data_IF_694993452787
#
_entry.id   IF_694993452787
#
_cell.length_a   1.000
_cell.length_b   1.000
_cell.length_c   1.000
_cell.angle_alpha   90.00
_cell.angle_beta   90.00
_cell.angle_gamma   90.00
#
_symmetry.space_group_name_H-M   'P 1'
#
loop_
_entity.id
_entity.type
_entity.pdbx_description
1 polymer ?
#
# COMPACT_ATOMS: atom_id res chain seq x y z
N UNK A 1 -18.42 24.99 3.75
CA UNK A 1 -19.40 24.22 3.75
C UNK A 1 -20.44 24.41 4.96
N UNK A 2 -21.60 23.19 4.41
CA UNK A 2 -23.11 23.18 6.01
C UNK A 2 -22.05 22.39 6.60
N UNK A 3 -22.18 22.45 7.97
CA UNK A 3 -21.89 21.68 9.42
C UNK A 3 -22.40 19.85 8.90
N UNK A 4 -23.81 20.29 8.24
CA UNK A 4 -23.82 18.17 7.62
C UNK A 4 -23.42 17.77 7.02
N UNK A 5 -22.12 18.82 5.92
CA UNK A 5 -21.25 17.66 4.74
C UNK A 5 -19.79 17.38 5.92
N UNK A 6 -19.47 18.30 6.83
CA UNK A 6 -18.60 18.26 8.01
C UNK A 6 -18.74 16.89 8.47
N UNK A 7 -19.92 16.79 9.29
CA UNK A 7 -19.93 15.44 10.14
C UNK A 7 -20.02 13.95 9.31
N UNK A 8 -20.57 14.08 7.63
CA UNK A 8 -20.07 12.94 6.96
C UNK A 8 -19.11 12.43 6.70
N UNK A 9 -17.90 13.81 6.81
CA UNK A 9 -16.38 12.99 6.27
C UNK A 9 -15.94 13.04 7.37
N UNK A 10 -16.22 13.04 8.47
CA UNK A 10 -15.27 12.49 9.73
C UNK A 10 -15.69 11.31 10.04
N UNK A 11 -17.11 10.41 9.33
CA UNK A 11 -16.64 9.29 9.73
C UNK A 11 -16.13 8.56 8.22
N UNK A 12 -16.10 8.86 6.86
CA UNK A 12 -16.17 8.53 5.70
C UNK A 12 -14.37 8.50 5.48
N UNK A 13 -14.10 7.31 5.55
CA UNK A 13 -12.79 7.27 3.81
C UNK A 13 -13.09 7.70 2.44
N UNK A 14 -11.90 8.75 2.43
CA UNK A 14 -11.81 8.66 1.32
C UNK A 14 -10.63 8.06 0.81
N UNK A 15 -10.34 7.14 -0.35
CA UNK A 15 -9.13 6.55 -0.76
C UNK A 15 -8.77 6.65 -1.96
N UNK A 16 -7.81 7.07 -2.41
CA UNK A 16 -7.29 7.11 -3.81
C UNK A 16 -6.94 5.33 -4.16
N UNK A 17 -7.42 4.94 -5.01
CA UNK A 17 -7.03 3.43 -5.34
C UNK A 17 -6.22 3.93 -6.80
N UNK A 18 -5.00 2.59 -6.85
CA UNK A 18 -4.02 2.95 -8.24
C UNK A 18 -3.69 1.43 -7.99
N UNK A 19 -3.10 1.22 -9.15
CA UNK A 19 -2.43 -0.29 -9.76
C UNK A 19 -1.68 0.20 -10.43
N UNK A 20 -0.64 -0.73 -10.87
CA UNK A 20 0.37 -0.97 -12.17
C UNK A 20 0.62 0.05 -12.82
N UNK A 21 1.07 1.21 -11.80
CA UNK A 21 1.78 2.66 -12.10
C UNK A 21 3.05 2.24 -12.87
N UNK A 22 4.05 1.21 -12.88
CA UNK A 22 4.91 0.96 -14.07
C UNK A 22 6.05 1.80 -13.95
N UNK A 23 6.36 2.91 -12.82
CA UNK A 23 7.04 3.86 -13.01
C UNK A 23 9.01 2.74 -13.24
N UNK A 24 9.37 3.67 -14.65
CA UNK A 24 10.28 3.69 -15.00
C UNK A 24 10.55 2.39 -16.56
N UNK A 25 9.13 2.52 -16.58
CA UNK A 25 8.96 2.08 -17.91
C UNK A 25 8.86 2.70 -19.20
N UNK A 26 10.00 1.89 -20.31
CA UNK A 26 10.52 2.62 -21.27
C UNK A 26 11.21 3.81 -20.96
N UNK A 27 11.90 4.11 -20.10
CA UNK A 27 12.40 5.37 -19.31
C UNK A 27 13.62 5.78 -20.33
N UNK A 28 14.22 5.14 -20.98
CA UNK A 28 15.17 5.35 -21.95
C UNK A 28 14.78 5.83 -23.61
N UNK A 29 13.47 5.20 -23.24
CA UNK A 29 12.70 6.11 -24.75
C UNK A 29 12.57 7.78 -24.97
N UNK A 30 12.89 8.33 -26.09
CA UNK A 30 13.29 9.56 -26.37
C UNK A 30 11.63 10.40 -25.99
N UNK A 31 10.95 9.38 -26.68
CA UNK A 31 9.22 10.75 -26.66
C UNK A 31 9.04 10.13 -25.23
N UNK A 32 8.57 8.79 -24.92
CA UNK A 32 7.74 7.78 -23.85
C UNK A 32 8.45 7.98 -22.49
N UNK A 33 9.82 8.30 -22.20
CA UNK A 33 10.51 7.90 -21.08
C UNK A 33 9.94 8.91 -20.29
N UNK A 34 9.17 9.65 -20.03
CA UNK A 34 8.67 10.79 -18.86
C UNK A 34 7.30 10.20 -18.29
N UNK A 35 6.43 9.39 -19.50
CA UNK A 35 5.74 8.90 -19.28
C UNK A 35 4.79 8.87 -17.92
N UNK A 36 5.50 7.63 -17.29
CA UNK A 36 5.14 6.95 -15.82
C UNK A 36 5.30 8.02 -14.98
N UNK A 37 6.05 9.18 -15.12
CA UNK A 37 6.30 9.66 -14.10
C UNK A 37 5.32 10.86 -13.60
N UNK A 38 5.28 11.08 -14.86
CA UNK A 38 3.97 12.81 -15.10
C UNK A 38 3.18 12.09 -14.34
N UNK A 39 2.41 11.00 -15.19
CA UNK A 39 0.96 9.61 -14.50
C UNK A 39 1.05 9.85 -12.97
N UNK A 40 2.31 9.60 -12.49
CA UNK A 40 2.32 9.44 -10.77
C UNK A 40 2.47 10.09 -10.43
N UNK A 41 3.23 12.05 -10.85
CA UNK A 41 2.82 13.27 -10.65
C UNK A 41 1.34 13.08 -10.76
N UNK A 42 0.64 12.93 -11.30
CA UNK A 42 -0.99 13.31 -11.57
C UNK A 42 -1.50 12.59 -10.50
N UNK A 43 -1.51 11.37 -10.22
CA UNK A 43 -2.14 10.21 -9.05
C UNK A 43 -2.17 11.02 -7.63
N UNK A 44 -0.37 11.08 -7.40
CA UNK A 44 -0.26 11.65 -6.17
C UNK A 44 -0.89 13.31 -5.56
N UNK A 45 -1.20 14.00 -7.12
CA UNK A 45 -1.61 15.83 -6.51
C UNK A 45 -2.58 15.47 -6.67
N UNK A 46 -3.56 14.53 -7.74
CA UNK A 46 -5.36 14.45 -7.36
C UNK A 46 -5.19 13.94 -5.78
N UNK A 47 -4.00 12.71 -5.37
CA UNK A 47 -4.42 12.64 -3.61
C UNK A 47 -4.64 13.74 -2.66
N UNK A 48 -3.54 14.75 -3.50
CA UNK A 48 -3.37 15.66 -2.48
C UNK A 48 -4.82 17.21 -2.52
N UNK A 49 -5.07 16.87 -4.13
CA UNK A 49 -6.43 18.01 -4.59
C UNK A 49 -7.57 17.46 -3.72
N UNK A 50 -7.27 16.57 -3.61
CA UNK A 50 -9.09 15.65 -2.93
C UNK A 50 -8.95 15.43 -1.68
N UNK A 51 -7.65 15.59 -0.49
CA UNK A 51 -7.71 15.65 0.47
C UNK A 51 -7.93 14.12 1.00
N UNK A 52 -7.58 12.77 0.26
CA UNK A 52 -7.64 11.56 0.60
C UNK A 52 -7.25 11.37 2.01
N UNK A 53 -7.87 10.23 2.59
CA UNK A 53 -7.00 10.04 3.94
C UNK A 53 -5.85 9.08 3.98
N UNK A 54 -6.01 8.10 2.70
CA UNK A 54 -4.60 7.36 2.15
C UNK A 54 -4.94 6.79 0.76
N UNK A 55 -3.77 6.70 0.62
CA UNK A 55 -3.82 5.97 -0.99
C UNK A 55 -3.42 4.20 -1.23
N UNK A 56 -4.29 3.89 -1.81
CA UNK A 56 -4.38 2.26 -1.53
C UNK A 56 -3.56 1.70 -3.18
N UNK A 57 -2.37 0.58 -3.00
CA UNK A 57 -1.81 1.02 -4.33
C UNK A 57 -2.14 -0.92 -4.54
N UNK A 58 -2.23 -1.35 -5.85
CA UNK A 58 -2.42 -2.88 -5.92
C UNK A 58 -1.39 -3.31 -6.31
N UNK A 59 0.22 -3.25 -6.44
CA UNK A 59 1.06 -3.57 -7.10
C UNK A 59 1.89 -2.94 -8.45
N UNK A 60 2.86 -3.62 -8.69
CA UNK A 60 3.36 -2.78 -9.73
C UNK A 60 3.99 -1.56 -9.78
N UNK A 61 3.91 -1.16 -8.84
CA UNK A 61 4.55 0.42 -8.60
C UNK A 61 6.26 0.58 -9.35
N UNK A 62 6.57 -0.23 -9.87
CA UNK A 62 7.97 -0.20 -10.83
C UNK A 62 7.95 -0.98 -11.39
N UNK A 63 8.22 -0.71 -12.70
CA UNK A 63 7.93 -1.83 -13.53
C UNK A 63 9.41 -2.76 -13.60
N UNK A 64 10.14 -2.35 -13.01
CA UNK A 64 11.80 -3.37 -13.01
C UNK A 64 11.85 -3.65 -11.36
N UNK A 65 11.95 -5.06 -10.69
CA UNK A 65 12.09 -5.13 -9.85
C UNK A 65 13.71 -4.14 -9.13
N UNK A 66 14.32 -4.07 -9.77
CA UNK A 66 15.97 -3.02 -9.79
C UNK A 66 15.87 -1.42 -10.24
N UNK A 67 14.32 -0.75 -9.47
CA UNK A 67 14.40 0.33 -9.94
C UNK A 67 15.45 1.17 -11.00
N UNK A 68 15.81 1.81 -12.15
CA UNK A 68 17.10 2.72 -12.10
C UNK A 68 16.81 3.45 -11.13
N UNK A 69 18.15 4.04 -10.97
CA UNK A 69 18.62 5.62 -9.88
C UNK A 69 17.17 7.07 -10.08
N UNK A 70 17.11 6.75 -10.98
CA UNK A 70 16.62 7.68 -11.54
C UNK A 70 14.86 7.93 -11.44
N UNK A 71 14.26 6.84 -11.45
CA UNK A 71 12.82 5.61 -11.33
C UNK A 71 13.10 6.17 -10.20
N UNK A 72 13.77 5.53 -9.35
CA UNK A 72 13.94 5.50 -7.57
C UNK A 72 14.05 6.46 -6.87
N UNK A 73 14.62 8.12 -7.22
CA UNK A 73 15.18 9.07 -7.06
C UNK A 73 13.85 9.83 -7.33
N UNK A 74 13.19 10.18 -8.54
CA UNK A 74 11.79 10.47 -8.78
C UNK A 74 10.62 10.22 -7.99
N UNK A 75 10.59 8.91 -7.89
CA UNK A 75 9.54 8.22 -6.99
C UNK A 75 9.30 8.97 -5.47
N UNK A 76 10.54 9.07 -5.13
CA UNK A 76 11.42 9.71 -3.39
C UNK A 76 10.30 11.19 -3.49
N UNK A 77 11.08 11.66 -4.66
CA UNK A 77 10.64 13.07 -5.21
C UNK A 77 8.98 13.24 -4.75
N UNK A 78 8.41 12.83 -5.54
CA UNK A 78 7.16 12.91 -5.46
C UNK A 78 6.77 12.33 -4.55
N UNK A 79 6.38 11.14 -4.13
CA UNK A 79 6.31 10.70 -2.61
C UNK A 79 6.42 11.85 -1.42
N UNK A 80 7.92 12.54 -1.62
CA UNK A 80 7.81 13.55 -0.25
C UNK A 80 7.08 14.84 -0.52
N UNK A 81 7.09 15.19 -1.67
CA UNK A 81 6.42 16.71 -2.15
C UNK A 81 4.74 16.50 -2.08
N UNK A 82 3.76 15.21 -2.07
CA UNK A 82 2.59 14.93 -2.15
C UNK A 82 2.39 14.61 -0.60
N UNK A 83 3.31 13.44 0.01
CA UNK A 83 2.27 12.85 1.02
C UNK A 83 3.11 13.28 2.45
N UNK A 84 3.96 14.40 2.42
CA UNK A 84 4.19 14.95 3.77
C UNK A 84 3.66 16.51 3.72
N UNK A 85 3.41 16.63 4.84
CA UNK A 85 2.69 17.93 5.36
C UNK A 85 1.88 18.40 6.60
N UNK A 86 1.22 19.35 7.21
CA UNK A 86 0.90 19.12 8.38
C UNK A 86 -0.35 18.51 8.44
N UNK A 87 -1.09 18.29 7.54
CA UNK A 87 -2.57 17.98 7.99
C UNK A 87 -2.75 16.56 8.52
N UNK A 88 -2.84 16.65 9.85
CA UNK A 88 -2.93 15.21 10.44
C UNK A 88 -4.00 14.36 10.20
N UNK A 89 -3.21 13.03 10.07
CA UNK A 89 -4.01 11.72 9.54
C UNK A 89 -5.31 11.88 10.54
N UNK A 90 -6.13 11.55 9.93
CA UNK A 90 -7.78 11.40 10.87
C UNK A 90 -8.25 10.42 11.01
N UNK A 91 -7.25 9.06 11.11
CA UNK A 91 -7.83 7.86 10.74
C UNK A 91 -6.82 6.80 12.19
N UNK A 92 -6.92 5.79 12.75
CA UNK A 92 -5.72 5.13 13.63
C UNK A 92 -5.58 3.81 13.11
N UNK A 93 -5.38 2.91 13.38
CA UNK A 93 -4.91 1.94 13.47
C UNK A 93 -5.36 1.48 15.07
N UNK A 94 -5.84 0.12 14.79
CA UNK A 94 -6.31 -1.00 15.88
C UNK A 94 -5.59 -2.23 16.12
N UNK A 95 -5.18 -2.65 15.33
CA UNK A 95 -4.28 -4.09 14.78
C UNK A 95 -2.87 -3.85 15.83
N UNK A 96 -2.49 -5.17 15.95
CA UNK A 96 -0.83 -4.80 16.01
C UNK A 96 -0.24 -4.96 15.04
N UNK A 97 0.48 -3.75 14.66
CA UNK A 97 1.38 -3.10 13.67
C UNK A 97 2.54 -4.24 13.35
N UNK A 98 3.04 -4.70 14.34
CA UNK A 98 4.12 -5.57 14.18
C UNK A 98 3.71 -6.94 13.52
N UNK A 99 2.59 -7.71 13.40
CA UNK A 99 1.84 -8.39 12.77
C UNK A 99 2.33 -8.13 11.02
N UNK A 100 1.60 -7.25 10.53
CA UNK A 100 1.66 -6.47 9.12
C UNK A 100 2.97 -5.81 8.64
N UNK A 101 3.61 -5.26 9.60
CA UNK A 101 4.74 -4.82 9.44
C UNK A 101 6.06 -4.92 9.73
N UNK A 102 6.16 -6.45 10.69
CA UNK A 102 7.00 -7.16 11.44
C UNK A 102 8.38 -7.17 10.13
N UNK A 103 8.52 -7.02 9.00
CA UNK A 103 9.39 -7.16 7.91
C UNK A 103 10.42 -6.22 7.86
N UNK A 104 9.64 -5.08 8.47
CA UNK A 104 10.18 -3.83 8.43
C UNK A 104 11.22 -3.56 9.70
N UNK A 105 12.29 -2.83 9.78
CA UNK A 105 12.80 -2.26 10.59
C UNK A 105 12.04 -1.09 11.81
N UNK A 106 11.38 -0.80 11.36
CA UNK A 106 10.22 -0.07 11.47
C UNK A 106 8.38 -0.37 11.77
N UNK A 107 8.19 -1.36 12.36
CA UNK A 107 7.59 -1.96 12.52
C UNK A 107 5.99 -1.31 12.89
N UNK A 108 6.10 -0.40 12.38
CA UNK A 108 4.30 0.83 12.46
C UNK A 108 4.76 1.21 11.44
N UNK A 109 3.06 1.81 11.09
CA UNK A 109 2.89 2.87 10.15
C UNK A 109 3.54 4.00 9.87
N UNK A 110 4.00 4.70 9.15
CA UNK A 110 5.02 5.65 8.85
C UNK A 110 4.02 6.87 9.10
N UNK A 111 2.88 7.10 9.94
CA UNK A 111 2.38 8.60 10.19
C UNK A 111 2.22 8.40 11.56
N UNK A 112 2.86 7.27 12.22
CA UNK A 112 3.01 7.53 13.85
C UNK A 112 4.47 7.60 13.98
N UNK A 113 5.09 7.58 12.88
CA UNK A 113 6.75 7.79 13.62
C UNK A 113 6.78 9.47 13.65
N UNK A 114 7.81 9.64 15.00
CA UNK A 114 7.21 10.90 15.60
C UNK A 114 8.32 11.72 14.81
N UNK A 115 9.71 11.04 14.00
CA UNK A 115 10.41 12.07 12.82
C UNK A 115 9.67 12.29 11.76
N UNK A 116 8.88 11.86 11.38
CA UNK A 116 7.89 11.96 9.81
C UNK A 116 6.63 12.61 9.86
N UNK A 117 6.65 14.00 9.38
CA UNK A 117 5.40 14.41 9.19
C UNK A 117 4.49 14.01 8.00
N UNK A 118 4.15 13.20 7.89
CA UNK A 118 3.04 12.29 6.96
C UNK A 118 1.93 12.64 6.84
N UNK A 119 1.15 13.37 5.77
CA UNK A 119 0.04 13.64 5.56
C UNK A 119 -0.86 12.77 4.88
N UNK A 120 -0.58 12.08 3.82
CA UNK A 120 -1.05 10.99 2.94
C UNK A 120 -0.43 9.69 3.17
N UNK A 121 -0.68 8.97 4.34
CA UNK A 121 -0.14 7.52 4.69
C UNK A 121 -0.60 6.58 2.81
N UNK A 122 0.55 6.00 2.12
CA UNK A 122 0.31 4.99 0.85
C UNK A 122 0.71 3.40 1.33
N UNK A 123 -0.51 3.22 1.22
CA UNK A 123 -0.44 1.62 1.51
C UNK A 123 -0.40 0.79 0.11
N UNK A 124 0.43 -0.05 0.15
CA UNK A 124 0.79 -1.16 -1.42
C UNK A 124 1.16 -2.57 -0.59
N UNK A 125 0.41 -3.23 -1.75
CA UNK A 125 1.32 -4.70 -2.02
C UNK A 125 2.00 -4.77 -2.77
N UNK A 126 2.81 -5.92 -2.97
CA UNK A 126 4.27 -6.10 -4.34
C UNK A 126 3.17 -6.49 -5.52
N UNK A 127 3.63 -6.22 -6.44
CA UNK A 127 2.86 -6.93 -8.08
C UNK A 127 3.65 -7.71 -8.27
N UNK A 128 4.07 -8.19 -9.55
CA UNK A 128 5.09 -9.47 -9.95
C UNK A 128 6.45 -8.45 -10.95
N UNK A 129 6.25 -7.80 -11.19
CA UNK A 129 7.15 -6.97 -11.42
C UNK A 129 8.31 -6.46 -10.22
N UNK A 130 7.41 -5.92 -9.23
CA UNK A 130 7.95 -5.00 -8.28
C UNK A 130 8.34 -6.44 -6.79
N UNK A 131 8.22 -7.29 -7.21
CA UNK A 131 8.23 -8.29 -6.04
C UNK A 131 9.69 -8.72 -5.49
N UNK A 132 9.61 -8.92 -4.19
CA UNK A 132 11.03 -9.60 -3.43
C UNK A 132 11.89 -10.32 -4.09
N UNK A 133 13.22 -10.04 -4.28
CA UNK A 133 14.41 -11.07 -4.72
C UNK A 133 15.34 -10.65 -3.72
N UNK A 134 16.49 -11.54 -4.26
CA UNK A 134 18.30 -11.56 -3.99
C UNK A 134 18.10 -12.06 -2.82
N UNK A 135 19.41 -11.50 -1.86
CA UNK A 135 19.46 -12.74 -0.72
C UNK A 135 19.08 -12.38 0.57
N UNK A 136 18.25 -11.25 0.78
CA UNK A 136 17.48 -10.83 1.87
C UNK A 136 16.03 -10.89 1.36
N UNK A 137 16.00 -11.19 0.22
CA UNK A 137 14.59 -11.18 -0.01
C UNK A 137 13.65 -9.73 -0.14
N UNK A 138 14.30 -8.83 -0.58
CA UNK A 138 13.76 -7.16 -0.88
C UNK A 138 13.10 -6.64 -1.76
N UNK A 139 12.19 -6.33 -1.91
CA UNK A 139 11.61 -5.34 -3.44
C UNK A 139 11.76 -3.71 -3.09
N UNK A 140 11.57 -3.56 -4.41
CA UNK A 140 11.81 -1.78 -4.13
C UNK A 140 10.81 -1.30 -3.24
N UNK A 141 9.04 -1.89 -2.98
CA UNK A 141 8.64 -1.42 -1.82
C UNK A 141 9.72 -1.22 -0.18
N UNK A 142 10.44 -2.27 -0.27
CA UNK A 142 10.90 -1.96 1.01
C UNK A 142 11.71 -0.57 1.26
N UNK A 143 12.74 -0.79 -0.06
CA UNK A 143 13.17 0.74 -0.11
C UNK A 143 12.57 2.07 0.57
N UNK A 144 11.28 1.92 0.11
CA UNK A 144 10.18 3.16 -0.06
C UNK A 144 9.84 3.21 1.04
N UNK A 145 9.32 2.20 2.29
CA UNK A 145 9.26 1.77 3.13
C UNK A 145 10.21 2.16 4.62
N UNK A 146 11.47 1.55 4.12
CA UNK A 146 12.61 2.19 5.33
C UNK A 146 13.08 3.29 5.11
N UNK A 147 12.47 4.35 3.78
CA UNK A 147 12.41 6.13 3.46
C UNK A 147 11.33 6.11 3.94
N UNK A 148 10.20 5.86 4.49
CA UNK A 148 9.25 6.54 5.65
C UNK A 148 7.78 6.87 4.76
N UNK A 149 7.79 6.51 3.29
CA UNK A 149 6.60 7.00 2.20
C UNK A 149 5.81 5.94 2.37
N UNK A 150 5.84 4.61 2.51
CA UNK A 150 5.24 3.70 2.07
C UNK A 150 4.88 2.71 3.12
N UNK A 151 3.40 2.05 3.36
CA UNK A 151 3.21 0.98 3.92
C UNK A 151 3.16 0.16 3.65
N UNK A 152 4.00 -0.99 3.26
CA UNK A 152 4.14 -2.47 2.63
C UNK A 152 3.64 -3.15 3.40
N UNK A 153 2.62 -3.99 2.84
CA UNK A 153 1.63 -4.95 3.55
C UNK A 153 1.60 -6.07 2.92
N UNK A 154 0.76 -7.12 3.39
CA UNK A 154 0.46 -8.27 2.37
C UNK A 154 1.15 -9.30 2.11
N UNK A 155 2.71 -8.92 2.58
CA UNK A 155 3.99 -10.06 2.43
C UNK A 155 3.62 -11.73 3.14
N UNK A 156 3.50 -12.63 2.44
CA UNK A 156 3.61 -14.06 2.45
C UNK A 156 5.00 -14.47 2.89
N UNK A 157 4.65 -14.52 3.94
CA UNK A 157 6.37 -14.96 4.58
C UNK A 157 6.64 -16.81 4.52
N UNK A 158 5.44 -17.13 5.12
CA UNK A 158 5.79 -19.03 4.80
C UNK A 158 4.99 -19.49 3.20
N UNK A 159 5.97 -20.31 3.07
CA UNK A 159 6.19 -21.51 1.86
C UNK A 159 4.67 -22.28 2.04
N UNK A 160 4.39 -23.17 2.94
CA UNK A 160 3.60 -24.16 3.26
C UNK A 160 1.89 -23.63 3.75
N UNK A 161 1.99 -22.70 4.39
CA UNK A 161 0.52 -22.17 4.37
C UNK A 161 0.79 -20.21 4.19
N UNK A 162 -0.46 -19.86 3.45
CA UNK A 162 -0.43 -18.35 3.96
C UNK A 162 -1.50 -17.92 4.86
N UNK A 163 -1.51 -17.01 6.19
CA UNK A 163 -2.21 -16.46 6.80
C UNK A 163 -2.44 -15.20 6.61
N UNK A 164 -3.44 -14.77 5.93
CA UNK A 164 -3.76 -13.23 5.80
C UNK A 164 -4.66 -12.76 6.84
N UNK A 165 -3.50 -12.04 7.62
CA UNK A 165 -4.31 -11.11 8.78
C UNK A 165 -4.39 -9.60 8.42
N UNK A 166 -5.51 -9.04 8.59
CA UNK A 166 -6.47 -7.39 7.83
C UNK A 166 -5.27 -6.24 9.04
N UNK A 167 -5.05 -5.42 8.41
CA UNK A 167 -4.60 -4.06 8.88
C UNK A 167 -6.16 -3.52 9.59
N UNK A 168 -6.08 -3.20 10.87
CA UNK A 168 -7.57 -2.60 10.99
C UNK A 168 -7.27 -1.34 11.06
N UNK A 169 -8.14 -0.55 10.63
CA UNK A 169 -8.22 1.44 10.28
C UNK A 169 -9.65 1.01 10.54
N UNK A 170 -9.65 2.57 11.56
CA UNK A 170 -10.80 3.43 12.19
C UNK A 170 -10.77 4.90 11.78
N UNK A 171 -11.81 5.29 11.23
CA UNK A 171 -12.24 6.87 11.02
C UNK A 171 -13.50 6.99 11.62
N UNK A 172 -13.49 7.86 13.20
CA UNK A 172 -15.20 8.21 13.60
C UNK A 172 -15.41 6.98 13.87
N UNK A 173 -17.00 6.57 12.96
CA UNK A 173 -17.22 5.49 13.24
C UNK A 173 -17.30 4.44 12.70
N UNK A 174 -16.54 4.59 11.31
CA UNK A 174 -16.02 3.82 10.14
C UNK A 174 -14.91 2.88 10.45
N UNK A 175 -15.35 1.46 10.62
CA UNK A 175 -14.16 0.46 10.55
C UNK A 175 -13.74 -0.34 8.86
N UNK A 176 -12.69 -0.19 8.98
CA UNK A 176 -12.21 -1.36 7.61
C UNK A 176 -11.13 -2.28 8.29
N UNK A 177 -11.56 -3.29 7.45
CA UNK A 177 -10.64 -4.82 7.88
C UNK A 177 -9.92 -4.59 6.27
N UNK A 178 -8.51 -4.33 6.30
CA UNK A 178 -7.95 -3.86 5.10
C UNK A 178 -6.81 -5.59 4.88
N UNK A 179 -7.09 -5.93 4.48
CA UNK A 179 -6.25 -7.69 3.50
C UNK A 179 -5.53 -7.13 2.57
N UNK A 180 -4.70 -7.51 2.27
CA UNK A 180 -3.80 -7.73 1.47
C UNK A 180 -2.95 -9.09 0.92
N UNK A 181 -2.57 -9.17 -0.13
CA UNK A 181 -1.49 -10.24 -0.63
C UNK A 181 -0.57 -9.97 -1.96
N UNK A 182 0.25 -9.99 -1.69
CA UNK A 182 1.60 -9.27 -2.86
C UNK A 182 1.42 -10.67 -3.56
N UNK A 183 2.24 -10.35 -4.54
CA UNK A 183 1.89 -10.76 -5.98
C UNK A 183 2.50 -12.61 -5.32
N UNK A 184 2.15 -14.16 -5.67
CA UNK A 184 1.82 -15.24 -5.81
C UNK A 184 2.43 -16.30 -6.88
N UNK A 185 3.06 -16.65 -7.71
CA UNK A 185 2.85 -17.32 -9.17
C UNK A 185 1.67 -18.08 -8.75
N UNK A 186 0.85 -17.56 -10.02
CA UNK A 186 -0.39 -18.10 -9.92
C UNK A 186 -0.87 -19.13 -9.60
N UNK A 187 -0.16 -20.27 -10.33
CA UNK A 187 0.05 -21.87 -9.80
C UNK A 187 0.14 -21.97 -8.62
N UNK A 188 1.15 -21.46 -8.09
CA UNK A 188 1.84 -21.86 -7.05
C UNK A 188 0.16 -21.64 -5.93
N UNK A 189 -0.96 -20.07 -6.19
CA UNK A 189 -1.50 -20.15 -5.30
C UNK A 189 -3.16 -20.40 -5.59
N UNK A 190 -2.79 -20.77 -6.83
CA UNK A 190 -4.32 -22.06 -7.53
C UNK A 190 -4.08 -23.85 -6.65
N UNK A 191 -2.89 -23.55 -6.04
CA UNK A 191 -2.90 -24.92 -5.70
C UNK A 191 -3.05 -24.97 -3.61
N UNK A 192 -2.31 -23.70 -3.26
CA UNK A 192 -2.44 -23.61 -2.13
C UNK A 192 -4.15 -23.38 -1.61
N UNK A 193 -4.66 -22.68 -2.22
CA UNK A 193 -6.42 -22.55 -2.72
C UNK A 193 -7.22 -23.75 -3.02
N UNK A 194 -6.40 -24.85 -3.56
CA UNK A 194 -6.90 -25.93 -3.92
C UNK A 194 -7.01 -27.12 -2.32
N UNK A 195 -5.42 -26.95 -2.01
CA UNK A 195 -5.51 -27.70 -0.48
C UNK A 195 -5.48 -26.83 0.63
N UNK A 196 -6.55 -26.12 0.95
CA UNK A 196 -7.19 -25.38 2.20
C UNK A 196 -5.98 -24.77 2.90
N UNK A 197 -4.93 -24.22 2.42
CA UNK A 197 -3.79 -23.57 2.89
C UNK A 197 -3.60 -22.25 2.60
N UNK A 198 -4.80 -21.57 2.42
CA UNK A 198 -5.09 -20.23 2.56
C UNK A 198 -6.50 -19.87 3.36
N UNK A 199 -5.92 -19.34 4.63
CA UNK A 199 -6.91 -18.45 5.75
C UNK A 199 -6.81 -17.03 5.61
N UNK A 200 -7.74 -16.57 5.99
CA UNK A 200 -8.04 -15.23 6.26
C UNK A 200 -8.78 -15.02 7.80
N UNK A 201 -7.38 -14.84 8.26
CA UNK A 201 -8.22 -14.06 9.87
C UNK A 201 -8.75 -12.88 10.49
N UNK A 202 -10.17 -13.18 10.92
CA UNK A 202 -10.79 -12.22 10.77
C UNK A 202 -10.74 -11.50 12.35
N UNK A 203 -11.23 -9.97 12.50
CA UNK A 203 -10.77 -9.30 13.68
C UNK A 203 -11.92 -10.43 14.55
N UNK A 204 -11.23 -9.94 16.22
CA UNK A 204 -11.73 -10.98 17.35
C UNK A 204 -13.00 -10.54 17.62
N UNK A 205 -13.08 -8.85 17.54
CA UNK A 205 -14.18 -8.16 17.87
C UNK A 205 -15.30 -7.95 17.08
N UNK A 206 -16.52 -7.90 17.02
CA UNK A 206 -17.68 -7.06 16.53
C UNK A 206 -17.31 -7.48 14.73
N UNK A 207 -17.14 -8.79 14.56
CA UNK A 207 -16.79 -9.32 12.96
C UNK A 207 -17.45 -8.75 12.15
N UNK A 208 -19.19 -8.57 12.36
CA UNK A 208 -19.84 -7.92 11.31
C UNK A 208 -19.58 -6.36 11.01
N UNK A 209 -19.34 -5.87 11.92
CA UNK A 209 -19.16 -3.94 11.57
C UNK A 209 -18.06 -3.81 10.86
N UNK A 210 -17.24 -4.70 10.46
CA UNK A 210 -15.92 -4.03 9.83
C UNK A 210 -16.28 -4.00 7.81
N UNK A 211 -16.36 -3.18 7.58
CA UNK A 211 -15.76 -3.45 5.92
C UNK A 211 -14.71 -3.67 5.52
N UNK A 212 -14.79 -5.38 5.04
CA UNK A 212 -13.79 -6.08 4.51
C UNK A 212 -13.19 -5.82 3.15
N UNK A 213 -12.01 -5.45 2.94
CA UNK A 213 -11.72 -4.77 1.96
C UNK A 213 -9.73 -5.19 1.49
N UNK A 214 -9.88 -5.83 -0.06
CA UNK A 214 -8.94 -7.06 -0.07
C UNK A 214 -8.25 -6.67 -1.21
N UNK A 215 -7.01 -6.72 -1.30
CA UNK A 215 -6.14 -6.08 -2.32
C UNK A 215 -5.20 -7.43 -2.76
N UNK A 216 -5.25 -8.00 -3.77
CA UNK A 216 -4.63 -8.91 -4.77
C UNK A 216 -3.92 -8.46 -5.64
N UNK A 217 -3.06 -9.39 -6.64
CA UNK A 217 -2.11 -8.62 -7.68
C UNK A 217 -2.20 -10.13 -8.17
N UNK A 218 -3.03 -10.62 -9.11
CA UNK A 218 -3.01 -12.22 -9.35
C UNK A 218 -3.85 -12.18 -11.06
N UNK A 219 -3.65 -13.04 -12.07
CA UNK A 219 -4.18 -13.07 -12.77
C UNK A 219 -5.93 -13.48 -12.89
N UNK A 220 -6.52 -12.69 -13.16
CA UNK A 220 -8.23 -12.69 -13.33
C UNK A 220 -8.81 -13.79 -14.22
N UNK A 221 -8.26 -13.87 -15.24
CA UNK A 221 -8.73 -14.87 -16.36
C UNK A 221 -7.23 -15.67 -17.12
#
# INVERSE_FOLDING_TARGET
MSTANALDDENTFKILVATDIHLGFMEKDAVRGNDTFVTLDEILRLAQENEVDFILLGGDLFHENKPSRKTLHTCLELLRKYCMGDRPVQFEILSDQSVNFGFSKFPWVNYQDGNLNISIPVFSIHGNHDDPTGADALCALDILSCAGFVNHFGRSMSVEKIDISPVLLQKGSTKIALYGLGSIPDERLYRMFVNKKVTMLRPKEDENSWFNLFVIHQNRV
#
